data_IF_773560488963
#
_entry.id   IF_773560488963
#
_cell.length_a   1.000
_cell.length_b   1.000
_cell.length_c   1.000
_cell.angle_alpha   90.00
_cell.angle_beta   90.00
_cell.angle_gamma   90.00
#
_symmetry.space_group_name_H-M   'P 1'
#
loop_
_entity.id
_entity.type
_entity.pdbx_description
1 polymer ?
#
# COMPACT_ATOMS: atom_id res chain seq x y z
N UNK A 1 27.27 33.46 29.46
CA UNK A 1 26.23 32.02 29.98
C UNK A 1 24.88 32.41 29.60
N UNK A 2 24.75 31.78 28.55
CA UNK A 2 22.90 31.39 28.18
C UNK A 2 22.83 30.29 26.80
N UNK A 3 23.27 28.90 27.38
CA UNK A 3 22.49 27.49 26.62
C UNK A 3 21.36 27.69 27.24
N UNK A 4 19.80 27.47 26.00
CA UNK A 4 18.91 26.71 26.82
C UNK A 4 17.88 27.06 24.95
N UNK A 5 18.47 27.14 23.78
CA UNK A 5 17.43 26.96 22.97
C UNK A 5 16.00 26.16 22.19
N UNK A 6 15.82 25.11 23.78
CA UNK A 6 15.01 24.18 23.97
C UNK A 6 13.93 24.28 24.85
N UNK A 7 14.15 25.31 25.52
CA UNK A 7 13.18 25.23 26.51
C UNK A 7 11.60 26.28 26.34
N UNK A 8 11.69 26.54 25.46
CA UNK A 8 10.58 27.48 24.87
C UNK A 8 9.06 26.75 24.90
N UNK A 9 8.00 26.89 25.42
CA UNK A 9 6.84 26.03 25.54
C UNK A 9 6.14 26.24 24.54
N UNK A 10 5.94 25.40 23.60
CA UNK A 10 5.18 25.25 22.52
C UNK A 10 5.90 24.46 21.54
N UNK A 11 7.01 24.12 21.19
CA UNK A 11 8.01 23.62 20.34
C UNK A 11 7.46 22.43 20.52
N UNK A 12 7.11 21.86 18.72
CA UNK A 12 6.69 20.78 18.78
C UNK A 12 7.72 19.45 18.89
N UNK A 13 8.25 18.72 19.83
CA UNK A 13 9.73 17.74 20.07
C UNK A 13 8.77 16.98 18.70
N UNK A 14 9.67 16.81 17.76
CA UNK A 14 10.03 15.36 17.25
C UNK A 14 10.33 13.78 17.71
N UNK A 15 8.98 13.51 18.45
CA UNK A 15 9.26 12.18 18.67
C UNK A 15 10.11 11.06 18.17
N UNK A 16 11.48 11.78 18.07
CA UNK A 16 12.13 10.13 17.68
C UNK A 16 12.38 9.32 18.09
N UNK A 17 12.54 8.41 17.16
CA UNK A 17 12.39 6.47 17.84
C UNK A 17 13.61 6.37 18.97
N UNK A 18 13.41 6.22 19.67
CA UNK A 18 15.38 5.88 20.62
C UNK A 18 15.83 4.65 20.24
N UNK A 19 17.09 4.98 19.93
CA UNK A 19 17.71 3.59 19.38
C UNK A 19 17.40 2.63 20.71
N UNK A 20 17.56 1.47 19.96
CA UNK A 20 17.96 0.57 21.53
C UNK A 20 18.13 0.68 22.38
N UNK A 21 18.31 -0.45 23.80
CA UNK A 21 18.33 0.07 24.89
C UNK A 21 20.03 -0.03 25.19
N UNK A 22 20.83 -0.94 23.92
CA UNK A 22 22.26 -0.29 23.89
C UNK A 22 22.27 0.89 23.21
N UNK A 23 21.65 1.86 22.29
CA UNK A 23 22.19 2.68 21.55
C UNK A 23 22.21 1.81 20.30
N UNK A 24 22.02 0.75 19.89
CA UNK A 24 22.25 0.32 18.33
C UNK A 24 21.33 0.98 17.74
N UNK A 25 21.60 1.33 16.47
CA UNK A 25 20.24 1.74 15.37
C UNK A 25 19.74 0.38 15.24
N UNK A 26 18.41 0.32 15.06
CA UNK A 26 17.62 -0.69 14.44
C UNK A 26 17.97 -1.14 13.08
N UNK A 27 19.01 -1.85 12.92
CA UNK A 27 19.01 -2.64 11.57
C UNK A 27 17.40 -3.09 11.10
N UNK A 28 16.86 -2.20 10.61
CA UNK A 28 16.42 -2.56 9.29
C UNK A 28 16.72 -3.61 8.13
N UNK A 29 16.55 -4.93 8.71
CA UNK A 29 16.88 -5.95 7.83
C UNK A 29 16.04 -5.37 6.48
N UNK A 30 16.67 -5.94 5.24
CA UNK A 30 16.02 -6.02 3.93
C UNK A 30 14.42 -6.68 3.98
N UNK A 31 14.18 -5.64 3.30
CA UNK A 31 12.47 -6.36 3.62
C UNK A 31 11.65 -4.81 3.95
N UNK A 32 10.78 -4.66 3.41
CA UNK A 32 9.81 -3.21 4.03
C UNK A 32 8.96 -3.66 5.29
N UNK A 33 8.99 -3.62 6.06
CA UNK A 33 8.71 -3.71 7.28
C UNK A 33 7.13 -2.78 7.17
N UNK A 34 6.44 -3.31 6.91
CA UNK A 34 4.82 -2.95 6.54
C UNK A 34 4.11 -2.29 8.22
N UNK A 35 4.88 -0.99 8.64
CA UNK A 35 3.96 -0.25 9.53
C UNK A 35 3.33 0.29 8.60
N UNK A 36 2.29 0.11 9.64
CA UNK A 36 0.79 1.16 9.11
C UNK A 36 1.41 2.70 9.44
N UNK A 37 0.99 3.46 8.56
CA UNK A 37 1.26 5.05 8.41
C UNK A 37 0.32 5.28 9.93
N UNK A 38 1.12 5.94 10.58
CA UNK A 38 0.59 7.14 11.67
C UNK A 38 -0.94 7.86 11.86
N UNK A 39 -0.63 8.26 10.42
CA UNK A 39 -2.08 9.15 9.61
C UNK A 39 -2.33 8.73 8.31
N UNK A 40 -3.15 8.68 7.76
CA UNK A 40 -3.84 8.33 6.45
C UNK A 40 -4.23 9.80 6.08
N UNK A 41 -4.12 10.39 5.05
CA UNK A 41 -4.50 11.52 4.09
C UNK A 41 -4.97 11.34 3.37
N UNK A 42 -6.02 12.27 2.83
CA UNK A 42 -6.37 11.82 1.52
C UNK A 42 -5.96 11.43 0.33
N UNK A 43 -4.57 11.87 0.50
CA UNK A 43 -4.13 11.88 -0.98
C UNK A 43 -3.15 9.98 -0.69
N UNK A 44 -2.77 9.88 0.27
CA UNK A 44 -2.65 8.23 0.61
C UNK A 44 -4.16 7.45 -0.34
N UNK A 45 -5.20 7.65 0.40
CA UNK A 45 -6.26 7.06 -0.27
C UNK A 45 -6.68 7.21 -2.11
N UNK A 46 -6.69 8.53 -2.09
CA UNK A 46 -6.44 8.51 -3.67
C UNK A 46 -5.40 7.60 -4.42
N UNK A 47 -4.24 7.79 -4.13
CA UNK A 47 -3.09 7.15 -4.34
C UNK A 47 -3.48 5.13 -4.45
N UNK A 48 -3.96 5.28 -3.48
CA UNK A 48 -4.64 3.65 -3.35
C UNK A 48 -5.53 3.07 -3.83
N UNK A 49 -6.81 4.14 -4.54
CA UNK A 49 -8.06 3.91 -5.19
C UNK A 49 -6.72 3.68 -6.93
N UNK A 50 -6.58 4.65 -7.05
CA UNK A 50 -5.31 4.96 -8.58
C UNK A 50 -4.88 3.35 -8.67
N UNK A 51 -3.84 2.96 -7.86
CA UNK A 51 -3.03 1.46 -7.54
C UNK A 51 -4.28 0.46 -7.69
N UNK A 52 -5.21 0.27 -6.98
CA UNK A 52 -5.85 -1.05 -6.82
C UNK A 52 -6.57 -0.58 -8.58
N UNK A 53 -6.97 0.49 -8.98
CA UNK A 53 -7.63 0.53 -10.84
C UNK A 53 -6.78 0.17 -11.92
N UNK A 54 -5.19 0.24 -11.71
CA UNK A 54 -4.37 0.13 -12.33
C UNK A 54 -3.79 -1.93 -12.44
N UNK A 55 -4.30 -2.31 -11.19
CA UNK A 55 -3.86 -3.85 -11.26
C UNK A 55 -5.08 -4.26 -11.73
N UNK A 56 -6.47 -3.39 -11.29
CA UNK A 56 -8.04 -4.24 -11.98
C UNK A 56 -7.61 -4.30 -13.86
N UNK A 57 -7.02 -3.68 -13.99
CA UNK A 57 -6.86 -3.37 -15.44
C UNK A 57 -5.26 -3.76 -16.17
N UNK A 58 -4.51 -4.11 -14.92
CA UNK A 58 -3.43 -5.32 -15.70
C UNK A 58 -4.10 -6.89 -15.62
N UNK A 59 -4.69 -7.01 -14.75
CA UNK A 59 -5.25 -8.41 -14.52
C UNK A 59 -6.20 -9.05 -15.17
N UNK A 60 -6.96 -7.61 -15.61
CA UNK A 60 -8.49 -7.92 -16.73
C UNK A 60 -7.22 -7.70 -18.33
N UNK A 61 -6.74 -6.84 -18.90
CA UNK A 61 -5.80 -7.00 -19.94
C UNK A 61 -4.74 -8.64 -19.72
N UNK A 62 -4.67 -9.17 -18.72
CA UNK A 62 -3.28 -10.16 -18.70
C UNK A 62 -4.44 -11.06 -19.10
N UNK A 63 -5.30 -11.55 -18.41
CA UNK A 63 -6.69 -12.31 -18.70
C UNK A 63 -7.11 -12.37 -20.02
N UNK A 64 -7.42 -11.24 -20.82
CA UNK A 64 -7.81 -11.55 -22.26
C UNK A 64 -6.99 -12.13 -22.62
N UNK A 65 -5.71 -11.37 -22.70
CA UNK A 65 -4.73 -12.27 -23.78
C UNK A 65 -4.27 -13.26 -23.86
N UNK A 66 -4.46 -13.94 -22.75
CA UNK A 66 -4.24 -15.58 -22.13
C UNK A 66 -5.30 -16.38 -22.52
N UNK A 67 -6.47 -15.35 -22.51
CA UNK A 67 -7.85 -16.15 -23.15
C UNK A 67 -7.52 -16.11 -25.17
N UNK A 68 -7.26 -15.54 -25.07
CA UNK A 68 -7.04 -15.04 -26.80
C UNK A 68 -6.31 -15.67 -27.47
N UNK A 69 -5.33 -16.19 -26.76
CA UNK A 69 -3.77 -16.95 -27.39
C UNK A 69 -3.84 -18.47 -26.66
N UNK A 70 -5.29 -18.62 -26.71
CA UNK A 70 -5.68 -19.90 -27.00
C UNK A 70 -5.00 -21.21 -26.41
N UNK A 71 -5.91 -20.87 -24.99
CA UNK A 71 -5.99 -21.83 -24.03
C UNK A 71 -7.46 -21.75 -23.11
N UNK A 72 -7.95 -22.03 -23.37
CA UNK A 72 -9.57 -22.20 -22.46
C UNK A 72 -9.27 -23.32 -20.93
N UNK A 73 -8.56 -22.21 -20.39
CA UNK A 73 -8.53 -22.91 -19.15
C UNK A 73 -9.78 -22.78 -18.36
N UNK A 74 -9.98 -24.46 -18.57
CA UNK A 74 -11.66 -24.77 -18.14
C UNK A 74 -11.81 -24.54 -16.54
N UNK A 75 -11.49 -23.52 -16.06
CA UNK A 75 -11.48 -23.34 -14.27
C UNK A 75 -12.51 -22.06 -14.60
N UNK A 76 -12.45 -21.25 -15.63
CA UNK A 76 -13.31 -20.15 -15.34
C UNK A 76 -14.91 -20.37 -16.02
N UNK A 77 -15.71 -20.25 -15.07
CA UNK A 77 -16.87 -20.26 -15.01
C UNK A 77 -17.37 -19.58 -16.09
N UNK A 78 -18.41 -19.89 -17.01
CA UNK A 78 -18.63 -19.09 -17.87
C UNK A 78 -19.64 -17.79 -17.23
N UNK A 79 -19.84 -17.09 -17.95
CA UNK A 79 -20.87 -16.10 -17.85
C UNK A 79 -22.29 -17.02 -17.74
N UNK A 80 -23.06 -16.71 -16.53
CA UNK A 80 -24.13 -17.16 -16.85
C UNK A 80 -24.71 -16.57 -17.68
N UNK A 81 -25.45 -18.03 -18.63
CA UNK A 81 -26.31 -17.50 -19.79
C UNK A 81 -28.05 -16.81 -19.39
N UNK A 82 -27.59 -15.55 -19.66
CA UNK A 82 -29.52 -14.87 -19.76
C UNK A 82 -30.19 -15.64 -19.92
N UNK A 83 -31.04 -17.16 -19.85
CA UNK A 83 -31.83 -17.14 -19.44
C UNK A 83 -33.17 -16.59 -19.25
N UNK A 84 -33.66 -15.61 -19.97
CA UNK A 84 -34.46 -14.76 -19.51
C UNK A 84 -35.35 -13.91 -20.84
N UNK A 85 -35.51 -14.77 -21.84
CA UNK A 85 -36.25 -14.53 -23.22
C UNK A 85 -37.78 -15.02 -22.83
N UNK A 86 -38.58 -14.57 -21.91
CA UNK A 86 -39.87 -14.71 -22.24
C UNK A 86 -40.75 -13.96 -21.18
#
# INVERSE_FOLDING_TARGET
MTQKNYLFKGQQKKKSIPPSRHGKAVQTRKGKRVMKPSKVTKDMDTDRELTKFINYCNEVKAATVANKDGGQLSIVKPPESSTGAK
#
